data_IF_742120524785
#
_entry.id   IF_742120524785
#
_cell.length_a   1.000
_cell.length_b   1.000
_cell.length_c   1.000
_cell.angle_alpha   90.00
_cell.angle_beta   90.00
_cell.angle_gamma   90.00
#
_symmetry.space_group_name_H-M   'P 1'
#
loop_
_entity.id
_entity.type
_entity.pdbx_description
1 polymer ?
#
# COMPACT_ATOMS: atom_id res chain seq x y z
N UNK A 1 19.90 -25.39 -13.45
CA UNK A 1 19.89 -25.71 -14.73
C UNK A 1 18.91 -24.19 -15.08
N UNK A 2 18.37 -24.50 -16.74
CA UNK A 2 17.93 -23.28 -16.84
C UNK A 2 16.13 -23.54 -16.76
N UNK A 3 15.63 -22.75 -16.34
CA UNK A 3 13.89 -22.68 -16.35
C UNK A 3 13.19 -22.60 -17.41
N UNK A 4 12.91 -24.08 -17.85
CA UNK A 4 12.41 -24.39 -19.06
C UNK A 4 10.56 -24.16 -19.04
N UNK A 5 10.40 -23.10 -19.33
CA UNK A 5 9.12 -22.23 -19.68
C UNK A 5 8.62 -21.66 -20.84
N UNK A 6 7.57 -21.44 -21.55
CA UNK A 6 7.11 -21.62 -22.40
C UNK A 6 5.61 -20.90 -22.42
N UNK A 7 5.40 -20.06 -23.40
CA UNK A 7 4.22 -19.47 -23.51
C UNK A 7 3.33 -20.12 -24.09
N UNK A 8 2.08 -20.61 -24.15
CA UNK A 8 0.96 -20.98 -24.94
C UNK A 8 -0.05 -19.81 -24.86
N UNK A 9 -0.98 -20.29 -26.02
CA UNK A 9 -2.36 -19.36 -26.09
C UNK A 9 -2.96 -20.70 -25.70
N UNK A 10 -4.20 -20.22 -25.02
CA UNK A 10 -5.51 -20.67 -24.02
C UNK A 10 -5.85 -22.15 -25.10
N UNK A 11 -6.04 -21.61 -26.73
CA UNK A 11 -6.77 -22.60 -27.16
C UNK A 11 -5.48 -24.00 -27.55
N UNK A 12 -4.36 -23.51 -27.46
CA UNK A 12 -3.53 -25.13 -27.58
C UNK A 12 -3.98 -26.08 -26.95
N UNK A 13 -4.12 -27.04 -27.11
CA UNK A 13 -4.05 -28.69 -26.19
C UNK A 13 -3.13 -28.66 -25.51
N UNK A 14 -3.86 -29.15 -23.98
CA UNK A 14 -3.38 -29.26 -22.94
C UNK A 14 -2.53 -30.59 -23.05
N UNK A 15 -1.40 -30.56 -22.64
CA UNK A 15 -0.28 -32.01 -22.96
C UNK A 15 -0.62 -32.75 -22.19
N UNK A 16 -0.49 -33.89 -22.68
CA UNK A 16 -0.68 -35.91 -21.74
C UNK A 16 -0.15 -35.77 -20.54
N UNK A 17 -1.44 -35.74 -19.05
CA UNK A 17 -0.73 -35.68 -18.13
C UNK A 17 -0.26 -34.23 -17.69
N UNK A 18 -0.63 -32.95 -18.11
CA UNK A 18 -0.85 -31.89 -17.15
C UNK A 18 -2.25 -31.48 -17.23
N UNK A 19 -2.39 -30.55 -16.34
CA UNK A 19 -3.47 -29.54 -15.66
C UNK A 19 -3.15 -28.41 -16.13
N UNK A 20 -4.47 -27.35 -15.48
CA UNK A 20 -4.24 -25.86 -15.52
C UNK A 20 -4.31 -25.75 -14.24
N UNK A 21 -3.79 -24.67 -13.81
CA UNK A 21 -3.99 -24.17 -12.31
C UNK A 21 -4.16 -22.53 -13.36
N UNK A 22 -5.31 -22.04 -12.71
CA UNK A 22 -5.79 -20.11 -12.91
C UNK A 22 -5.04 -19.41 -11.78
N UNK A 23 -4.58 -18.04 -12.41
CA UNK A 23 -3.78 -17.41 -12.02
C UNK A 23 -5.19 -16.58 -10.79
N UNK A 24 -4.62 -16.11 -9.89
CA UNK A 24 -5.01 -15.37 -8.73
C UNK A 24 -4.67 -15.46 -6.87
N UNK A 25 -4.18 -17.14 -7.04
CA UNK A 25 -3.89 -17.34 -5.64
C UNK A 25 -1.98 -17.70 -6.09
N UNK A 26 -1.29 -16.44 -5.11
CA UNK A 26 0.44 -16.24 -5.46
C UNK A 26 0.83 -17.40 -5.10
N UNK A 27 0.41 -17.92 -3.75
CA UNK A 27 0.85 -19.32 -3.23
C UNK A 27 0.95 -20.17 -4.02
N UNK A 28 -0.08 -20.67 -4.82
CA UNK A 28 -0.32 -21.86 -5.61
C UNK A 28 0.50 -21.09 -7.26
N UNK A 29 0.55 -20.00 -7.33
CA UNK A 29 1.09 -20.12 -8.49
C UNK A 29 2.69 -20.06 -8.60
N UNK A 30 3.34 -19.41 -7.32
CA UNK A 30 4.36 -19.46 -6.77
C UNK A 30 4.76 -21.13 -6.76
N UNK A 31 4.51 -21.65 -6.18
CA UNK A 31 4.43 -23.04 -5.71
C UNK A 31 4.66 -24.04 -6.79
N UNK A 32 3.52 -23.65 -7.57
CA UNK A 32 3.79 -24.53 -8.94
C UNK A 32 4.76 -24.51 -10.05
N UNK A 33 5.28 -22.98 -10.14
CA UNK A 33 6.75 -22.90 -11.19
C UNK A 33 7.84 -23.07 -10.29
N UNK A 34 7.95 -23.60 -9.03
CA UNK A 34 9.07 -23.49 -8.28
C UNK A 34 8.91 -25.21 -8.44
N UNK A 35 7.92 -25.96 -8.17
CA UNK A 35 7.84 -27.60 -8.07
C UNK A 35 7.98 -28.20 -9.36
N UNK A 36 7.60 -27.55 -10.45
CA UNK A 36 7.96 -28.03 -11.98
C UNK A 36 9.23 -27.99 -12.38
N UNK A 37 9.86 -26.82 -11.57
CA UNK A 37 11.51 -26.79 -12.09
C UNK A 37 12.01 -27.65 -11.02
N UNK A 38 11.96 -27.77 -10.35
CA UNK A 38 12.44 -28.92 -9.43
C UNK A 38 12.43 -30.71 -9.36
N UNK A 39 11.11 -30.73 -10.45
CA UNK A 39 11.25 -31.61 -11.62
C UNK A 39 11.79 -31.70 -12.59
N UNK A 40 12.15 -30.82 -13.14
CA UNK A 40 12.98 -30.56 -14.23
C UNK A 40 11.73 -30.98 -15.29
N UNK A 41 10.42 -30.76 -15.16
CA UNK A 41 9.10 -30.67 -16.07
C UNK A 41 9.35 -29.08 -16.86
N UNK A 42 8.64 -28.88 -18.20
CA UNK A 42 8.60 -27.89 -18.61
C UNK A 42 7.03 -27.27 -17.62
N UNK A 43 7.04 -26.16 -17.80
CA UNK A 43 5.97 -25.35 -17.30
C UNK A 43 5.49 -24.25 -18.74
N UNK A 44 4.18 -24.21 -19.05
CA UNK A 44 3.72 -23.64 -19.78
C UNK A 44 2.67 -22.62 -18.78
N UNK A 45 2.71 -21.44 -19.55
CA UNK A 45 2.38 -19.97 -19.40
C UNK A 45 1.29 -19.99 -20.18
N UNK A 46 -0.11 -20.02 -19.58
CA UNK A 46 -1.21 -19.93 -20.57
C UNK A 46 -1.58 -18.32 -20.85
N UNK A 47 -1.96 -17.42 -22.15
CA UNK A 47 -2.07 -16.25 -22.47
C UNK A 47 -3.19 -16.61 -23.09
N UNK A 48 -4.51 -15.50 -22.99
CA UNK A 48 -5.39 -15.05 -24.11
C UNK A 48 -4.39 -14.23 -25.30
N UNK A 49 -5.76 -14.42 -26.44
CA UNK A 49 -5.76 -13.71 -27.52
C UNK A 49 -4.84 -12.34 -27.42
N UNK A 50 -5.20 -11.57 -26.31
CA UNK A 50 -4.64 -10.07 -26.09
C UNK A 50 -3.13 -10.78 -25.40
N UNK A 51 -2.76 -11.70 -25.15
CA UNK A 51 -1.60 -11.33 -24.56
C UNK A 51 -1.25 -11.50 -23.17
N UNK A 52 -2.52 -11.37 -21.88
CA UNK A 52 -3.15 -11.45 -20.40
C UNK A 52 -2.81 -13.07 -20.39
N UNK A 53 -1.75 -13.20 -19.35
CA UNK A 53 -1.66 -14.27 -18.57
C UNK A 53 -2.78 -14.90 -17.86
N UNK A 54 -3.54 -16.28 -18.11
CA UNK A 54 -4.45 -16.49 -17.51
C UNK A 54 -4.40 -17.74 -16.39
N UNK A 55 -3.22 -18.54 -16.63
CA UNK A 55 -2.43 -19.28 -15.48
C UNK A 55 -1.49 -20.13 -16.04
N UNK A 56 -0.76 -21.30 -15.42
CA UNK A 56 0.12 -21.71 -15.71
C UNK A 56 -0.70 -23.59 -16.31
N UNK A 57 0.28 -24.15 -17.25
CA UNK A 57 0.20 -25.74 -16.95
C UNK A 57 1.08 -26.10 -16.45
N UNK A 58 0.74 -27.28 -15.51
CA UNK A 58 1.95 -27.94 -14.83
C UNK A 58 1.37 -29.49 -14.99
N UNK A 59 2.30 -30.52 -14.60
CA UNK A 59 1.68 -32.23 -14.31
C UNK A 59 1.07 -32.11 -13.06
N UNK A 60 0.19 -33.09 -13.13
CA UNK A 60 -1.50 -32.82 -12.77
C UNK A 60 -0.95 -33.10 -11.01
N UNK A 61 0.02 -34.46 -11.05
CA UNK A 61 1.15 -34.53 -10.16
C UNK A 61 1.29 -33.49 -8.81
N UNK A 62 1.95 -31.91 -9.92
CA UNK A 62 2.23 -31.44 -9.07
C UNK A 62 1.39 -30.23 -8.60
N UNK A 63 -0.02 -30.31 -9.52
CA UNK A 63 -1.07 -29.06 -9.13
C UNK A 63 -1.96 -29.68 -8.01
N UNK A 64 -1.94 -31.40 -7.92
CA UNK A 64 -2.47 -32.04 -6.60
C UNK A 64 -1.61 -31.53 -5.38
N UNK A 65 -0.57 -31.79 -5.42
CA UNK A 65 0.57 -31.54 -4.48
C UNK A 65 0.39 -29.85 -3.96
N UNK A 66 0.65 -29.11 -4.55
CA UNK A 66 0.22 -27.67 -4.80
C UNK A 66 -0.76 -27.41 -4.13
N UNK A 67 -2.21 -28.08 -4.17
CA UNK A 67 -3.30 -27.75 -3.98
C UNK A 67 -3.14 -28.22 -2.79
N UNK A 68 -2.91 -29.29 -2.55
CA UNK A 68 -3.02 -30.25 -0.73
C UNK A 68 -1.61 -29.39 0.26
N UNK A 69 -0.92 -29.06 -0.27
CA UNK A 69 0.28 -27.82 0.26
C UNK A 69 -0.36 -26.49 0.70
N UNK A 70 -1.05 -25.85 -0.09
CA UNK A 70 -2.25 -24.72 0.11
C UNK A 70 -3.01 -25.11 0.89
N UNK A 71 -3.93 -26.40 0.84
CA UNK A 71 -4.49 -26.66 2.46
C UNK A 71 -3.77 -26.21 3.38
N UNK A 72 -3.55 -27.50 3.29
CA UNK A 72 -2.30 -27.40 4.59
C UNK A 72 -1.75 -26.54 5.18
N UNK A 73 -1.11 -25.46 4.84
CA UNK A 73 -0.06 -24.47 5.25
C UNK A 73 -1.58 -23.11 4.97
N UNK A 74 -2.80 -23.42 4.87
CA UNK A 74 -3.31 -22.11 4.63
C UNK A 74 -3.77 -21.52 6.57
N UNK A 75 -3.96 -22.63 7.22
CA UNK A 75 -4.63 -22.08 9.05
C UNK A 75 -2.86 -21.39 9.51
N UNK A 76 -1.74 -21.67 9.07
CA UNK A 76 -0.41 -21.77 9.72
C UNK A 76 -0.42 -20.36 8.84
N UNK A 77 -0.21 -20.12 7.71
CA UNK A 77 -0.45 -18.79 7.21
C UNK A 77 -1.54 -17.63 7.23
N UNK A 78 -2.74 -18.08 7.86
CA UNK A 78 -3.46 -17.13 8.47
C UNK A 78 -2.96 -16.45 9.82
N UNK A 79 -2.44 -17.27 10.34
CA UNK A 79 -2.52 -17.18 12.29
C UNK A 79 -1.37 -16.27 12.07
N UNK A 80 0.19 -17.05 11.18
CA UNK A 80 1.08 -15.72 10.81
C UNK A 80 0.85 -14.66 10.64
N UNK A 81 -0.03 -14.33 9.84
CA UNK A 81 -0.44 -13.16 8.74
C UNK A 81 -1.52 -12.22 10.06
N UNK A 82 -2.12 -12.58 11.11
CA UNK A 82 -3.23 -12.41 12.35
C UNK A 82 -1.55 -11.96 13.04
N UNK A 83 -1.11 -12.50 13.41
CA UNK A 83 0.04 -12.51 14.42
C UNK A 83 1.75 -10.87 14.15
N UNK A 84 1.42 -11.10 13.23
CA UNK A 84 2.12 -9.89 12.47
C UNK A 84 1.10 -8.41 12.25
N UNK A 85 0.09 -9.04 11.91
CA UNK A 85 -1.05 -7.54 11.97
C UNK A 85 -1.06 -7.37 13.40
N UNK A 86 -0.99 -7.76 14.17
CA UNK A 86 -1.53 -7.65 16.26
C UNK A 86 -0.51 -6.85 16.51
N UNK A 87 0.84 -7.71 15.86
CA UNK A 87 1.83 -7.30 16.45
C UNK A 87 1.99 -5.36 16.01
N UNK A 88 1.69 -4.98 14.63
CA UNK A 88 2.21 -4.17 13.80
C UNK A 88 0.78 -3.09 14.84
N UNK A 89 -0.44 -3.82 14.80
CA UNK A 89 -1.19 -2.65 15.86
C UNK A 89 -0.89 -2.20 17.17
N UNK A 90 -0.34 -3.04 17.57
CA UNK A 90 -0.05 -3.37 19.23
C UNK A 90 1.03 -1.97 19.11
N UNK A 91 2.90 -2.15 18.12
CA UNK A 91 3.64 -1.30 18.08
C UNK A 91 2.95 0.28 17.98
N UNK A 92 2.15 0.37 17.04
CA UNK A 92 1.50 1.19 16.53
C UNK A 92 0.60 2.39 17.58
N UNK A 93 -0.17 1.52 18.46
CA UNK A 93 -1.23 1.88 19.73
C UNK A 93 0.53 2.55 20.38
N UNK A 94 1.19 1.45 20.98
CA UNK A 94 2.37 2.24 22.18
C UNK A 94 3.04 3.38 21.37
N UNK A 95 2.84 3.11 20.20
CA UNK A 95 3.51 4.87 19.34
C UNK A 95 2.62 6.35 19.36
N UNK A 96 1.57 5.72 19.34
CA UNK A 96 0.29 7.05 19.69
C UNK A 96 0.40 7.58 21.15
N UNK A 97 0.64 6.37 21.93
CA UNK A 97 0.60 6.99 23.39
C UNK A 97 1.74 7.19 24.00
N UNK A 98 2.89 7.85 23.52
CA UNK A 98 4.09 7.65 23.28
C UNK A 98 4.40 9.46 22.79
N UNK A 99 3.22 9.72 21.51
CA UNK A 99 3.36 10.86 20.94
C UNK A 99 2.07 11.82 21.27
N UNK A 100 1.15 11.25 22.32
CA UNK A 100 -0.19 12.02 22.12
C UNK A 100 -0.76 11.24 23.44
N UNK A 101 -0.28 12.08 24.61
CA UNK A 101 -0.71 11.19 26.18
C UNK A 101 -2.10 11.83 26.50
N UNK A 102 -2.43 12.83 25.74
CA UNK A 102 -4.00 13.20 26.17
C UNK A 102 -4.86 12.65 24.90
N UNK A 103 -4.63 11.87 24.19
CA UNK A 103 -5.30 11.35 23.08
C UNK A 103 -6.69 10.50 23.44
N UNK A 104 -7.86 11.23 23.28
CA UNK A 104 -8.67 10.18 24.08
C UNK A 104 -8.87 9.04 23.90
N UNK A 105 -9.08 7.70 24.48
CA UNK A 105 -9.17 6.43 23.88
C UNK A 105 -9.93 6.00 22.72
N UNK A 106 -11.45 6.48 22.76
CA UNK A 106 -12.10 6.52 21.41
C UNK A 106 -11.43 6.84 20.15
N UNK A 107 -10.64 8.28 20.06
CA UNK A 107 -10.33 8.60 19.02
C UNK A 107 -8.72 7.49 18.66
N UNK A 108 -8.22 7.72 19.20
CA UNK A 108 -7.31 6.44 19.37
C UNK A 108 -7.72 5.24 18.75
N UNK A 109 -8.70 4.81 19.60
CA UNK A 109 -9.46 3.10 18.90
C UNK A 109 -10.06 2.89 17.20
N UNK A 110 -10.61 4.67 16.64
CA UNK A 110 -10.45 5.41 15.54
C UNK A 110 -9.16 4.83 14.49
N UNK A 111 -8.32 5.85 15.41
CA UNK A 111 -7.19 5.95 14.64
C UNK A 111 -6.46 4.24 13.88
N UNK A 112 -6.65 3.37 15.28
CA UNK A 112 -5.96 1.98 14.86
C UNK A 112 -6.61 1.27 13.86
N UNK A 113 -8.05 1.60 13.80
CA UNK A 113 -8.89 1.17 12.86
C UNK A 113 -8.59 1.35 11.38
N UNK A 114 -8.49 3.03 11.26
CA UNK A 114 -8.69 3.15 9.91
C UNK A 114 -7.39 3.23 9.36
N UNK A 115 -6.23 3.93 10.01
CA UNK A 115 -4.75 4.23 10.11
C UNK A 115 -4.30 3.16 9.59
N UNK A 116 -4.45 2.07 10.62
CA UNK A 116 -3.55 0.72 10.35
C UNK A 116 -4.09 -0.47 9.68
N UNK A 117 -5.54 -0.42 9.30
CA UNK A 117 -6.22 -1.45 8.78
C UNK A 117 -5.27 -2.18 7.12
N UNK A 118 -5.65 -3.14 6.96
CA UNK A 118 -4.44 -4.20 6.33
C UNK A 118 -5.14 -3.91 4.96
N UNK A 119 -4.83 -3.62 3.66
CA UNK A 119 -4.42 -4.09 2.23
C UNK A 119 -5.53 -2.70 1.77
N UNK A 120 -5.32 -1.44 2.80
CA UNK A 120 -5.86 -0.22 2.11
C UNK A 120 -4.60 0.88 1.04
N UNK A 121 -3.67 0.37 0.88
CA UNK A 121 -2.65 0.78 0.36
C UNK A 121 -2.41 2.49 1.43
N UNK A 122 -2.70 2.54 2.42
CA UNK A 122 -2.36 3.42 3.39
C UNK A 122 -1.47 3.42 4.04
N UNK A 123 -0.87 5.01 4.33
CA UNK A 123 0.53 5.15 5.27
C UNK A 123 0.75 4.00 6.28
N UNK A 124 0.10 3.59 7.03
CA UNK A 124 0.49 2.63 7.98
C UNK A 124 1.21 0.95 7.87
N UNK A 125 1.15 1.09 6.59
CA UNK A 125 1.93 -0.08 5.91
C UNK A 125 3.17 0.14 5.05
N UNK A 126 3.12 1.09 4.62
CA UNK A 126 4.68 1.61 3.44
C UNK A 126 5.63 1.67 4.21
N UNK A 127 6.45 0.61 3.55
CA UNK A 127 7.95 0.37 4.61
C UNK A 127 8.82 1.31 4.20
N UNK A 128 8.65 2.16 3.87
CA UNK A 128 9.58 3.15 3.50
C UNK A 128 9.53 4.39 4.64
N UNK A 129 8.27 4.61 5.31
CA UNK A 129 8.11 5.50 6.28
C UNK A 129 8.23 4.92 7.85
N UNK A 130 8.73 5.55 8.72
CA UNK A 130 9.11 5.40 10.16
C UNK A 130 7.52 4.91 11.06
N UNK A 131 7.70 4.47 11.79
CA UNK A 131 6.28 3.54 12.20
C UNK A 131 5.93 5.40 13.19
N UNK A 132 7.20 5.67 13.65
CA UNK A 132 6.76 7.20 14.39
C UNK A 132 6.01 7.92 13.50
N UNK A 133 6.65 8.28 12.25
CA UNK A 133 5.74 9.17 11.09
C UNK A 133 4.57 8.32 10.79
N UNK A 134 4.42 7.31 10.42
CA UNK A 134 3.09 6.82 10.33
C UNK A 134 2.07 7.22 11.45
N UNK A 135 2.36 6.83 12.44
CA UNK A 135 1.67 7.45 13.49
C UNK A 135 1.12 8.65 13.41
N UNK A 136 1.72 9.47 13.24
CA UNK A 136 1.96 10.66 13.20
C UNK A 136 0.70 11.35 11.93
N UNK A 137 1.18 10.71 10.92
CA UNK A 137 -0.04 11.22 9.45
C UNK A 137 -1.12 10.23 9.40
N UNK A 138 -1.21 9.19 10.41
CA UNK A 138 -2.53 8.80 10.90
C UNK A 138 -3.26 9.67 11.62
N UNK A 139 -3.00 10.10 12.40
CA UNK A 139 -3.77 11.12 13.97
C UNK A 139 -4.21 13.00 12.67
N UNK A 140 -3.05 12.98 12.17
CA UNK A 140 -3.38 14.12 11.43
C UNK A 140 -4.56 13.74 10.50
N UNK A 141 -4.56 12.98 9.36
CA UNK A 141 -5.73 12.59 8.62
C UNK A 141 -6.66 11.88 9.44
N UNK A 142 -7.27 11.78 10.33
CA UNK A 142 -8.11 11.27 11.26
C UNK A 142 -8.79 12.77 11.99
N UNK A 143 -7.72 13.78 12.08
CA UNK A 143 -8.18 14.86 12.53
C UNK A 143 -8.61 15.61 11.61
N UNK A 144 -8.05 15.80 10.38
CA UNK A 144 -8.42 16.20 9.38
C UNK A 144 -9.87 16.00 8.75
N UNK A 145 -10.18 14.87 9.23
CA UNK A 145 -11.47 14.41 8.39
C UNK A 145 -12.63 14.14 9.48
N UNK A 146 -12.11 13.73 10.88
CA UNK A 146 -13.22 13.84 11.83
C UNK A 146 -13.21 15.48 13.06
N UNK A 147 -12.69 16.06 13.23
CA UNK A 147 -12.18 16.93 13.33
C UNK A 147 -12.45 18.89 12.90
N UNK A 148 -12.60 18.69 11.59
CA UNK A 148 -12.36 19.78 10.59
C UNK A 148 -13.45 19.86 9.82
N UNK A 149 -13.98 20.95 9.24
CA UNK A 149 -14.50 21.12 8.01
C UNK A 149 -14.30 20.47 6.58
N UNK A 150 -12.97 19.73 6.61
CA UNK A 150 -12.72 19.08 5.33
C UNK A 150 -13.17 18.40 4.40
N UNK A 151 -13.77 17.68 4.81
CA UNK A 151 -14.95 16.98 3.72
C UNK A 151 -15.89 17.53 2.67
N UNK A 152 -16.64 18.74 4.08
CA UNK A 152 -17.85 19.73 3.42
C UNK A 152 -17.03 20.71 2.64
N UNK A 153 -15.76 21.34 2.83
CA UNK A 153 -15.36 21.85 1.91
C UNK A 153 -14.80 21.21 0.48
N UNK A 154 -14.27 20.13 0.66
CA UNK A 154 -14.40 19.07 -0.66
C UNK A 154 -15.48 19.14 -1.36
N UNK A 155 -16.80 18.87 -0.71
CA UNK A 155 -18.29 18.60 -1.09
C UNK A 155 -18.51 20.07 -2.13
N UNK A 156 -18.34 21.06 -1.27
CA UNK A 156 -18.55 22.64 -1.22
C UNK A 156 -17.33 22.90 -2.91
N UNK A 157 -16.47 22.30 -3.44
CA UNK A 157 -15.64 22.32 -4.76
C UNK A 157 -14.50 22.55 -4.63
N UNK A 158 -14.22 23.43 -3.54
CA UNK A 158 -12.28 23.68 -2.98
C UNK A 158 -12.16 22.32 -3.41
N UNK A 159 -10.52 22.53 -3.98
CA UNK A 159 -9.30 21.86 -4.16
C UNK A 159 -9.34 21.56 -3.24
N UNK A 160 -8.28 20.72 -3.17
CA UNK A 160 -7.59 19.64 -2.53
C UNK A 160 -6.48 20.14 -1.22
N UNK A 161 -5.46 21.11 -2.34
CA UNK A 161 -4.68 21.80 -1.49
C UNK A 161 -5.14 22.91 -0.66
N UNK A 162 -6.02 23.84 -1.31
CA UNK A 162 -6.87 24.89 -0.87
C UNK A 162 -7.73 24.62 0.61
N UNK A 163 -8.60 23.22 1.05
CA UNK A 163 -9.38 22.66 1.88
C UNK A 163 -8.45 22.22 2.91
N UNK A 164 -7.01 21.69 2.58
CA UNK A 164 -5.76 21.44 3.90
C UNK A 164 -5.68 23.00 3.96
N UNK A 165 -4.92 23.95 3.74
CA UNK A 165 -4.76 25.19 4.09
C UNK A 165 -5.73 25.42 5.40
N UNK A 166 -6.78 25.71 4.60
CA UNK A 166 -8.19 26.29 5.38
C UNK A 166 -8.19 25.36 6.73
N UNK A 167 -7.49 23.96 7.11
CA UNK A 167 -7.90 23.73 8.00
C UNK A 167 -6.83 22.95 9.32
N UNK A 168 -5.65 23.23 8.64
CA UNK A 168 -4.60 23.37 9.44
C UNK A 168 -4.25 23.89 10.50
N UNK A 169 -4.76 24.73 10.97
CA UNK A 169 -4.91 25.80 12.57
C UNK A 169 -5.98 24.70 13.37
N UNK A 170 -6.73 24.04 12.79
CA UNK A 170 -7.52 23.91 13.20
C UNK A 170 -6.75 22.12 13.61
N UNK A 171 -6.09 21.97 12.29
CA UNK A 171 -5.54 20.24 12.97
C UNK A 171 -4.32 20.44 13.79
N UNK A 172 -3.57 21.73 14.03
CA UNK A 172 -2.57 21.95 14.67
C UNK A 172 -3.54 22.44 16.60
N UNK A 173 -4.19 22.87 16.29
CA UNK A 173 -4.60 23.07 18.06
C UNK A 173 -5.68 21.49 18.49
N UNK A 174 -5.99 20.76 17.83
CA UNK A 174 -6.06 19.55 18.20
C UNK A 174 -4.98 18.57 18.42
N UNK A 175 -4.22 18.68 17.71
CA UNK A 175 -3.33 17.89 17.79
C UNK A 175 -2.44 18.47 19.09
N UNK A 176 -2.12 19.56 19.63
CA UNK A 176 -1.59 20.18 20.87
C UNK A 176 -2.55 19.85 21.93
N UNK A 177 -3.97 19.68 22.03
CA UNK A 177 -4.71 19.23 22.96
C UNK A 177 -4.82 18.34 23.45
N UNK A 178 -4.09 16.87 22.20
CA UNK A 178 -3.91 15.66 22.35
C UNK A 178 -2.42 15.24 22.93
N UNK A 179 -1.75 16.20 23.51
CA UNK A 179 -0.59 16.26 23.58
C UNK A 179 0.59 16.46 22.72
N UNK A 180 0.51 16.37 21.67
CA UNK A 180 1.75 16.53 20.57
C UNK A 180 2.57 17.85 20.73
N UNK A 181 3.34 18.00 21.31
CA UNK A 181 4.53 18.69 21.37
C UNK A 181 5.48 18.89 20.62
N UNK A 182 6.09 17.98 19.54
CA UNK A 182 7.08 18.58 18.75
C UNK A 182 6.88 19.24 17.28
N UNK A 183 7.89 19.94 16.46
CA UNK A 183 7.42 20.70 15.49
C UNK A 183 6.68 19.70 14.33
N UNK A 184 5.70 20.52 13.55
CA UNK A 184 4.97 19.97 12.80
C UNK A 184 5.09 21.22 11.86
N UNK A 185 5.69 22.03 11.39
CA UNK A 185 5.80 22.94 10.34
C UNK A 185 5.98 22.64 9.11
N UNK A 186 6.68 21.21 8.98
CA UNK A 186 6.94 20.57 7.84
C UNK A 186 5.72 20.09 6.97
N UNK A 187 4.84 19.46 7.72
CA UNK A 187 3.64 19.43 7.06
C UNK A 187 3.08 20.55 6.98
N UNK A 188 2.87 21.53 6.94
CA UNK A 188 1.69 22.55 6.87
C UNK A 188 2.59 23.58 5.57
N UNK A 189 4.34 23.41 5.40
CA UNK A 189 4.73 24.14 4.31
C UNK A 189 4.46 23.72 3.04
N UNK A 190 4.51 22.48 2.80
CA UNK A 190 4.37 21.69 1.52
C UNK A 190 2.88 22.48 0.86
N UNK A 191 2.03 22.81 1.27
CA UNK A 191 1.02 23.38 0.91
C UNK A 191 1.05 24.67 0.77
N UNK A 192 1.92 25.52 0.75
CA UNK A 192 2.18 26.84 0.35
C UNK A 192 2.19 27.16 -1.28
N UNK A 193 1.90 28.30 -1.65
CA UNK A 193 1.85 28.59 -2.92
C UNK A 193 3.68 29.36 -3.31
N UNK A 194 4.34 27.96 -3.91
CA UNK A 194 5.94 28.92 -4.63
C UNK A 194 5.51 30.39 -5.08
N UNK A 195 5.91 31.40 -4.02
CA UNK A 195 6.24 32.39 -4.60
C UNK A 195 7.41 32.90 -4.65
N UNK A 196 7.94 32.96 -5.92
CA UNK A 196 9.21 33.65 -6.70
C UNK A 196 9.48 33.08 -7.81
N UNK A 197 8.85 33.29 -8.53
CA UNK A 197 9.60 34.01 -9.88
C UNK A 197 10.10 34.60 -9.77
N UNK A 198 11.33 34.60 -10.06
CA UNK A 198 12.41 35.57 -10.21
C UNK A 198 12.62 35.79 -11.74
N UNK A 199 12.02 36.90 -11.40
CA UNK A 199 12.61 37.46 -12.91
C UNK A 199 13.94 37.33 -13.60
N UNK A 200 13.89 36.68 -14.57
CA UNK A 200 15.36 36.88 -15.52
C UNK A 200 15.09 37.98 -16.11
N UNK A 201 15.88 39.00 -15.88
CA UNK A 201 16.71 40.01 -16.60
C UNK A 201 17.42 39.41 -18.12
N UNK A 202 16.16 39.93 -19.26
CA UNK A 202 17.08 40.48 -20.77
C UNK A 202 18.20 41.07 -20.25
N UNK A 203 19.31 40.67 -20.68
CA UNK A 203 20.33 41.67 -21.49
C UNK A 203 20.15 41.90 -22.69
N UNK A 204 19.88 42.87 -23.10
CA UNK A 204 19.36 43.66 -24.37
C UNK A 204 20.81 43.90 -24.58
N UNK A 205 21.70 42.76 -25.76
CA UNK A 205 23.23 43.48 -26.22
C UNK A 205 22.66 43.78 -27.58
N UNK A 206 22.51 45.68 -27.53
CA UNK A 206 22.20 46.55 -28.64
C UNK A 206 23.54 46.20 -29.47
N UNK A 207 23.55 45.68 -30.84
CA UNK A 207 24.18 45.60 -31.49
C UNK A 207 23.76 46.20 -32.89
N UNK A 208 24.48 47.61 -33.54
CA UNK A 208 24.56 47.83 -34.78
C UNK A 208 25.31 49.53 -34.30
N UNK A 209 26.30 49.10 -35.98
CA UNK A 209 26.25 48.67 -36.90
C UNK A 209 27.44 48.09 -37.41
#
# INVERSE_FOLDING_TARGET
>A
MAKKEVTVCSDVAVPNGYGFLPKGISYKTLHCRKLTHEAGKTLYVVVDAKKRQLGLRAPRFILNKVHEQAKETLPARCAAVQRRDLSAIGAAANELEKQFPKLPEKEKTLVLKHGFRKHSGRVGRTSTIPLQRKALLAVIAHVRHRHTKYDALLAGGSDRKAARKAVNRKIESVMRDWGYVRDMSWYFKNDQPTSSGESGESEESEFEP
#
